data_IF_603494051487
#
_entry.id   IF_603494051487
#
_cell.length_a   1.000
_cell.length_b   1.000
_cell.length_c   1.000
_cell.angle_alpha   90.00
_cell.angle_beta   90.00
_cell.angle_gamma   90.00
#
_symmetry.space_group_name_H-M   'P 1'
#
loop_
_entity.id
_entity.type
_entity.pdbx_description
1 polymer ?
#
# COMPACT_ATOMS: atom_id res chain seq x y z
N UNK A 1 53.14 4.67 68.57
CA UNK A 1 54.64 4.32 67.17
C UNK A 1 53.99 5.72 66.35
N UNK A 2 55.15 6.71 66.44
CA UNK A 2 56.35 7.46 65.41
C UNK A 2 55.46 7.65 64.07
N UNK A 3 55.53 9.14 63.62
CA UNK A 3 56.41 10.37 63.53
C UNK A 3 55.87 11.27 62.67
N UNK A 4 55.28 12.38 63.47
CA UNK A 4 55.77 13.77 63.57
C UNK A 4 56.00 14.48 62.38
N UNK A 5 54.33 15.43 62.44
CA UNK A 5 55.40 16.87 62.23
C UNK A 5 55.78 17.72 60.82
N UNK A 6 55.56 18.88 60.58
CA UNK A 6 55.84 19.75 61.26
C UNK A 6 55.47 21.16 60.10
N UNK A 7 54.66 22.22 60.89
CA UNK A 7 54.21 23.79 60.82
C UNK A 7 53.77 23.93 59.29
N UNK A 8 53.23 25.19 59.63
CA UNK A 8 52.61 26.27 60.22
C UNK A 8 52.51 27.52 59.27
N UNK A 9 51.98 28.12 59.49
CA UNK A 9 51.53 29.62 59.85
C UNK A 9 51.16 30.56 58.36
N UNK A 10 49.33 31.21 58.61
CA UNK A 10 49.50 32.12 59.30
C UNK A 10 49.75 33.35 58.37
N UNK A 11 48.81 34.14 57.55
CA UNK A 11 48.63 35.71 57.95
C UNK A 11 47.86 36.23 56.64
N UNK A 12 46.44 36.02 57.02
CA UNK A 12 46.01 37.49 56.96
C UNK A 12 45.50 38.74 55.80
N UNK A 13 44.39 39.11 55.69
CA UNK A 13 43.73 40.34 56.25
C UNK A 13 42.17 39.96 55.29
N UNK A 14 40.97 39.50 55.98
CA UNK A 14 40.22 40.97 56.06
C UNK A 14 39.94 41.97 55.05
N UNK A 15 38.34 41.76 54.86
CA UNK A 15 37.07 42.40 55.99
C UNK A 15 35.74 42.34 54.86
N UNK A 16 35.10 41.54 55.72
CA UNK A 16 33.25 41.41 55.19
C UNK A 16 32.92 42.92 54.66
N UNK A 17 31.56 42.87 54.18
CA UNK A 17 30.35 43.49 54.23
C UNK A 17 29.25 42.99 53.86
N UNK A 18 28.03 42.56 54.06
CA UNK A 18 27.07 41.99 53.68
C UNK A 18 26.08 43.28 53.70
N UNK A 19 25.62 43.94 52.52
CA UNK A 19 23.95 44.22 53.24
C UNK A 19 23.47 44.81 51.81
N UNK A 20 22.29 44.66 51.30
CA UNK A 20 21.84 45.37 49.88
C UNK A 20 20.57 46.37 50.47
N UNK A 21 20.30 47.28 49.51
CA UNK A 21 19.30 47.69 48.71
C UNK A 21 19.61 48.90 47.76
N UNK A 22 18.98 49.86 46.83
CA UNK A 22 17.93 49.25 46.46
C UNK A 22 18.25 49.64 44.92
N UNK A 23 17.39 48.89 43.40
CA UNK A 23 17.02 49.08 42.14
C UNK A 23 17.44 50.25 41.61
N UNK A 24 18.32 50.30 40.19
CA UNK A 24 17.25 50.63 39.28
C UNK A 24 18.23 50.35 37.64
N UNK A 25 17.53 49.64 36.71
CA UNK A 25 18.11 49.15 35.78
C UNK A 25 17.18 50.18 34.88
N UNK A 26 17.50 50.88 33.54
CA UNK A 26 18.38 49.92 32.45
C UNK A 26 19.05 50.76 31.88
N UNK A 27 20.10 50.44 30.80
CA UNK A 27 20.53 50.50 29.50
C UNK A 27 21.25 49.75 29.00
N UNK A 28 20.76 49.15 27.69
CA UNK A 28 21.81 48.17 26.91
C UNK A 28 22.90 49.36 25.90
N UNK A 29 23.68 49.69 25.62
CA UNK A 29 24.69 48.15 24.90
C UNK A 29 25.85 48.81 24.09
N UNK A 30 26.88 48.12 24.54
CA UNK A 30 27.77 47.50 23.50
C UNK A 30 29.23 47.25 23.91
N UNK A 31 29.54 46.26 23.69
CA UNK A 31 31.23 45.77 23.39
C UNK A 31 31.22 44.38 22.29
N UNK A 32 31.72 44.41 21.42
CA UNK A 32 32.56 43.81 20.21
C UNK A 32 33.30 43.19 21.38
N UNK A 33 33.51 41.98 21.27
CA UNK A 33 34.67 40.83 21.74
C UNK A 33 34.58 39.49 21.07
N UNK A 34 35.43 39.59 19.78
CA UNK A 34 35.96 38.67 18.95
C UNK A 34 36.45 37.26 19.79
N UNK A 35 36.12 36.10 19.86
CA UNK A 35 36.65 35.03 20.57
C UNK A 35 35.92 33.93 19.65
N UNK A 36 37.06 33.55 18.44
CA UNK A 36 36.80 31.87 17.96
C UNK A 36 37.20 31.31 18.78
N UNK A 37 36.05 30.68 19.31
CA UNK A 37 36.10 29.38 20.20
C UNK A 37 36.11 28.47 19.30
N UNK A 38 37.42 27.43 19.36
CA UNK A 38 37.63 26.34 18.52
C UNK A 38 36.13 26.06 18.63
N UNK A 39 35.78 25.47 17.28
CA UNK A 39 34.58 24.17 17.33
C UNK A 39 35.53 23.06 17.88
N UNK A 40 34.68 21.96 18.82
CA UNK A 40 34.83 20.81 18.95
C UNK A 40 34.16 19.75 18.21
N UNK A 41 33.89 19.93 17.06
CA UNK A 41 33.85 19.31 15.84
C UNK A 41 35.12 18.54 15.56
N UNK A 42 34.97 17.20 16.02
CA UNK A 42 36.34 16.36 15.00
C UNK A 42 35.84 16.18 13.66
N UNK A 43 37.47 16.10 13.25
CA UNK A 43 37.96 16.39 11.51
C UNK A 43 37.01 15.09 10.73
N UNK A 44 36.23 15.17 10.07
CA UNK A 44 35.66 14.31 9.35
C UNK A 44 36.70 13.46 8.31
N UNK A 45 36.69 12.03 8.37
CA UNK A 45 37.26 10.61 7.74
C UNK A 45 36.51 10.21 6.49
N UNK A 46 35.14 10.54 6.41
CA UNK A 46 34.33 9.60 5.61
C UNK A 46 33.50 10.52 4.81
N UNK A 47 33.27 9.97 3.43
CA UNK A 47 31.90 10.75 2.84
C UNK A 47 30.99 11.70 3.32
N UNK A 48 30.52 10.29 4.61
CA UNK A 48 28.97 11.10 5.23
C UNK A 48 29.60 12.51 6.18
N UNK A 49 30.70 12.13 6.46
CA UNK A 49 30.82 13.67 7.68
C UNK A 49 31.28 14.47 6.59
N UNK A 50 32.52 14.51 5.62
CA UNK A 50 32.74 15.47 4.26
C UNK A 50 31.36 16.19 4.07
N UNK A 51 30.36 15.61 3.78
CA UNK A 51 29.28 16.46 3.62
C UNK A 51 28.34 17.17 4.56
N UNK A 52 28.75 17.14 5.85
CA UNK A 52 28.28 17.46 6.64
C UNK A 52 29.49 18.63 7.35
N UNK A 53 30.76 18.85 6.88
CA UNK A 53 31.57 19.75 7.61
C UNK A 53 31.05 21.46 6.85
N UNK A 54 30.39 21.58 5.82
CA UNK A 54 30.09 23.36 4.96
C UNK A 54 28.68 23.29 5.94
N UNK A 55 28.74 24.88 5.71
CA UNK A 55 29.43 25.59 5.12
C UNK A 55 30.52 26.27 5.89
N UNK A 56 31.56 26.55 5.42
CA UNK A 56 32.56 27.17 5.42
C UNK A 56 32.16 28.91 6.32
N UNK A 57 33.08 29.66 6.78
CA UNK A 57 32.52 30.89 6.96
C UNK A 57 32.85 31.60 5.73
N UNK A 58 33.41 31.51 4.33
CA UNK A 58 33.82 31.91 3.02
C UNK A 58 33.53 31.04 2.41
N UNK A 59 32.80 29.92 2.72
CA UNK A 59 32.13 29.04 1.37
C UNK A 59 31.26 29.78 0.15
N UNK A 60 31.50 28.81 -0.73
CA UNK A 60 30.70 29.42 -1.92
C UNK A 60 30.44 30.94 -2.40
N UNK A 61 29.64 31.41 -2.68
CA UNK A 61 29.47 33.10 -3.07
C UNK A 61 29.99 34.12 -1.95
N UNK A 62 30.49 33.56 -0.76
CA UNK A 62 30.91 34.37 0.47
C UNK A 62 32.76 34.07 0.07
N UNK A 63 32.95 33.54 -0.76
CA UNK A 63 34.27 33.60 -1.14
C UNK A 63 34.88 34.93 -1.31
N UNK A 64 36.02 35.14 -0.52
CA UNK A 64 37.03 36.51 -0.62
C UNK A 64 38.14 36.21 -0.23
N UNK A 65 39.21 35.83 -1.15
CA UNK A 65 40.40 35.58 -0.92
C UNK A 65 41.09 36.35 -0.38
N UNK A 66 41.16 37.70 0.02
CA UNK A 66 41.44 38.81 1.38
C UNK A 66 41.36 38.26 1.97
N UNK A 67 40.15 38.25 2.67
CA UNK A 67 39.47 37.66 4.09
C UNK A 67 40.29 36.14 4.48
N UNK A 68 39.98 35.52 3.56
CA UNK A 68 40.80 33.84 3.92
C UNK A 68 41.81 34.36 4.52
N UNK A 69 42.95 35.10 3.79
CA UNK A 69 44.36 35.38 3.59
C UNK A 69 44.54 35.73 5.01
N UNK A 70 43.55 36.43 5.88
CA UNK A 70 43.35 37.37 6.94
C UNK A 70 43.00 36.58 7.83
N UNK A 71 42.19 35.57 7.92
CA UNK A 71 41.90 34.60 9.55
C UNK A 71 42.95 33.63 9.44
N UNK A 72 43.51 33.03 7.84
CA UNK A 72 45.27 32.54 7.94
C UNK A 72 46.29 33.28 8.71
N UNK A 73 46.08 34.05 8.04
CA UNK A 73 47.34 35.38 8.96
C UNK A 73 47.30 35.43 11.06
N UNK A 74 45.79 35.19 11.11
CA UNK A 74 45.70 34.68 12.65
C UNK A 74 46.33 33.79 12.94
N UNK A 75 46.65 32.15 12.68
CA UNK A 75 47.10 31.10 13.00
C UNK A 75 48.64 30.75 13.62
N UNK A 76 48.96 30.33 14.35
CA UNK A 76 49.84 30.38 14.90
C UNK A 76 51.59 29.76 13.87
N UNK A 77 52.26 30.18 13.90
CA UNK A 77 53.67 29.22 13.16
C UNK A 77 54.07 28.19 13.44
N UNK A 78 54.33 27.50 12.66
CA UNK A 78 54.62 25.95 13.37
C UNK A 78 53.32 24.93 13.41
N UNK A 79 52.15 25.36 12.98
CA UNK A 79 51.08 25.06 13.45
C UNK A 79 50.83 23.39 13.18
N UNK A 80 50.00 22.73 13.97
CA UNK A 80 50.17 21.20 13.39
C UNK A 80 49.25 21.20 12.04
N UNK A 81 49.64 20.37 11.71
CA UNK A 81 48.40 19.53 10.20
C UNK A 81 47.12 19.69 10.58
N UNK A 82 46.74 19.05 11.61
CA UNK A 82 45.56 18.66 12.31
C UNK A 82 44.57 20.34 12.24
N UNK A 83 45.33 21.30 13.03
CA UNK A 83 45.08 22.50 13.21
C UNK A 83 44.14 22.87 11.93
N UNK A 84 45.53 23.28 11.27
CA UNK A 84 45.49 23.92 10.03
C UNK A 84 44.46 23.15 9.12
N UNK A 85 44.41 22.00 8.91
CA UNK A 85 43.41 21.34 8.36
C UNK A 85 41.74 22.09 8.91
N UNK A 86 41.83 21.64 10.07
CA UNK A 86 40.62 22.66 10.58
C UNK A 86 40.60 23.86 10.37
N UNK A 87 41.14 24.32 9.96
CA UNK A 87 41.09 25.95 10.30
C UNK A 87 40.58 26.32 8.48
N UNK A 88 41.30 25.71 7.75
CA UNK A 88 40.86 25.23 6.19
C UNK A 88 39.53 24.89 5.87
N UNK A 89 38.52 23.80 6.36
CA UNK A 89 37.64 23.91 6.60
C UNK A 89 36.33 24.56 7.30
N UNK A 90 37.11 25.01 8.40
CA UNK A 90 35.97 26.03 8.64
C UNK A 90 35.76 27.03 7.95
N UNK A 91 37.03 27.46 7.06
CA UNK A 91 36.79 28.27 6.19
C UNK A 91 36.44 28.47 4.99
N UNK A 92 36.45 26.98 4.45
CA UNK A 92 36.01 27.37 2.92
C UNK A 92 35.90 25.86 2.59
N UNK A 93 34.96 25.08 3.62
CA UNK A 93 34.09 24.12 2.97
C UNK A 93 32.71 24.33 2.55
N UNK A 94 32.16 23.89 1.48
CA UNK A 94 31.32 23.77 0.67
C UNK A 94 30.03 23.37 1.45
N UNK A 95 28.87 23.70 0.87
CA UNK A 95 27.59 23.70 1.29
C UNK A 95 27.00 22.51 0.40
N UNK A 96 27.17 21.85 0.83
CA UNK A 96 26.25 20.12 -0.29
C UNK A 96 25.23 19.66 -0.36
N UNK A 97 24.92 20.84 1.29
CA UNK A 97 23.57 20.45 1.59
C UNK A 97 21.97 20.33 0.46
N UNK A 98 21.85 21.35 0.06
CA UNK A 98 20.92 21.82 -1.05
C UNK A 98 21.05 20.83 -2.07
N UNK A 99 22.08 20.62 -3.09
CA UNK A 99 22.22 19.42 -3.49
C UNK A 99 21.75 17.64 -3.40
N UNK A 100 21.84 17.57 -1.99
CA UNK A 100 21.56 16.20 -1.08
C UNK A 100 20.14 16.00 -1.42
N UNK A 101 19.56 17.29 -0.87
CA UNK A 101 18.14 17.21 -0.71
C UNK A 101 17.80 16.95 -1.73
N UNK A 102 17.76 17.81 -2.86
CA UNK A 102 17.52 17.25 -3.98
C UNK A 102 17.71 15.56 -4.72
N UNK A 103 18.46 14.92 -4.19
CA UNK A 103 18.60 13.76 -4.43
C UNK A 103 17.88 13.17 -3.70
N UNK A 104 18.06 12.85 -1.86
CA UNK A 104 17.58 12.69 -1.30
C UNK A 104 15.36 12.39 -1.36
N UNK A 105 14.90 13.66 -1.84
CA UNK A 105 13.64 13.75 -2.23
C UNK A 105 13.52 12.73 -3.46
N UNK A 106 13.78 12.43 -4.31
CA UNK A 106 14.21 11.65 -5.63
C UNK A 106 12.33 10.63 -5.33
N UNK A 107 11.65 10.35 -5.58
CA UNK A 107 10.46 9.43 -5.27
C UNK A 107 10.53 7.98 -6.36
N UNK A 108 10.84 6.93 -5.26
CA UNK A 108 11.07 5.89 -5.64
C UNK A 108 10.05 4.77 -5.54
N UNK A 109 9.03 5.57 -5.21
CA UNK A 109 7.92 4.94 -5.40
C UNK A 109 7.27 4.34 -6.84
N UNK A 110 6.76 2.85 -6.69
CA UNK A 110 5.79 2.50 -8.10
C UNK A 110 4.40 2.37 -7.56
N UNK A 111 3.41 1.98 -8.45
CA UNK A 111 2.32 1.48 -7.94
C UNK A 111 1.75 0.79 -9.13
N UNK A 112 0.43 0.34 -8.19
CA UNK A 112 -0.36 -1.00 -9.53
C UNK A 112 -1.99 -0.14 -10.02
N UNK A 113 -1.41 0.34 -11.09
CA UNK A 113 -2.20 1.15 -11.66
C UNK A 113 -3.25 0.57 -12.87
N UNK A 114 -3.79 -0.82 -12.14
CA UNK A 114 -4.46 -2.02 -12.93
C UNK A 114 -5.75 -1.82 -11.96
N UNK A 115 -7.11 -1.58 -12.20
CA UNK A 115 -7.97 -2.07 -11.79
C UNK A 115 -8.22 -3.13 -11.83
N UNK A 116 -8.61 -4.00 -10.41
CA UNK A 116 -8.69 -4.99 -9.85
C UNK A 116 -10.20 -5.34 -10.44
N UNK A 117 -10.16 -6.86 -11.02
CA UNK A 117 -11.35 -7.45 -11.90
C UNK A 117 -12.26 -7.49 -10.56
N UNK A 118 -12.79 -7.25 -9.61
CA UNK A 118 -13.79 -7.76 -8.72
C UNK A 118 -14.21 -6.87 -7.87
N UNK A 119 -13.21 -5.58 -7.38
CA UNK A 119 -14.21 -4.73 -6.58
C UNK A 119 -13.50 -3.36 -7.20
N UNK A 120 -13.33 -3.46 -8.70
CA UNK A 120 -13.31 -1.85 -9.35
C UNK A 120 -12.14 -1.04 -8.93
N UNK A 121 -11.12 -1.40 -7.92
CA UNK A 121 -10.49 -0.44 -7.29
C UNK A 121 -8.99 -0.66 -8.43
N UNK A 122 -8.15 0.77 -8.06
CA UNK A 122 -6.86 0.71 -8.33
C UNK A 122 -5.63 1.27 -7.22
N UNK A 123 -5.71 -0.43 -6.64
CA UNK A 123 -4.50 -0.51 -5.98
C UNK A 123 -4.25 -2.08 -5.47
N UNK A 124 -3.28 -2.57 -4.84
CA UNK A 124 -2.99 -3.74 -3.94
C UNK A 124 -3.53 -3.11 -2.70
N UNK A 125 -5.10 -3.09 -1.96
CA UNK A 125 -5.26 -3.08 -1.07
C UNK A 125 -4.60 -4.22 -0.20
N UNK A 126 -3.38 -3.75 0.81
CA UNK A 126 -3.17 -5.13 1.86
C UNK A 126 -4.05 -5.70 2.97
N UNK A 127 -5.30 -5.05 2.53
CA UNK A 127 -6.57 -5.43 3.34
C UNK A 127 -7.03 -6.90 3.19
N UNK A 128 -7.39 -7.36 4.13
CA UNK A 128 -8.17 -9.11 4.63
C UNK A 128 -8.85 -8.59 3.57
N UNK A 129 -9.51 -9.96 2.61
CA UNK A 129 -9.89 -10.02 1.62
C UNK A 129 -11.18 -10.44 2.24
N UNK A 130 -12.43 -9.66 2.01
CA UNK A 130 -14.01 -9.60 2.74
C UNK A 130 -14.18 -11.10 2.68
N UNK A 131 -14.44 -11.83 3.46
CA UNK A 131 -15.31 -12.95 3.47
C UNK A 131 -16.50 -12.71 1.82
N UNK A 132 -16.53 -14.15 1.35
CA UNK A 132 -17.54 -14.29 0.23
C UNK A 132 -18.70 -15.00 0.47
N UNK A 133 -20.10 -14.27 0.36
CA UNK A 133 -21.05 -15.25 0.79
C UNK A 133 -21.85 -15.62 -0.49
N UNK A 134 -22.14 -16.70 -0.92
CA UNK A 134 -23.09 -17.16 -1.93
C UNK A 134 -24.55 -17.82 -1.43
N UNK A 135 -25.68 -17.04 -1.62
CA UNK A 135 -26.74 -17.37 -0.83
C UNK A 135 -27.59 -17.98 -2.18
N UNK A 136 -28.22 -19.27 -2.27
CA UNK A 136 -28.86 -20.33 -2.91
C UNK A 136 -30.11 -19.90 -2.88
N UNK A 137 -30.83 -19.45 -4.13
CA UNK A 137 -32.80 -19.47 -3.24
C UNK A 137 -33.27 -20.30 -4.68
N UNK A 138 -33.63 -21.63 -3.79
CA UNK A 138 -34.06 -23.02 -5.14
C UNK A 138 -35.59 -23.10 -5.23
N UNK A 139 -36.14 -22.59 -6.05
CA UNK A 139 -36.99 -22.91 -6.46
C UNK A 139 -37.70 -24.73 -6.25
N UNK A 140 -38.36 -24.78 -5.27
CA UNK A 140 -39.17 -26.18 -5.01
C UNK A 140 -41.27 -25.99 -5.16
N UNK A 141 -41.79 -25.18 -6.40
CA UNK A 141 -42.92 -25.13 -6.64
C UNK A 141 -43.25 -26.18 -7.59
N UNK A 142 -44.80 -27.15 -7.26
CA UNK A 142 -45.13 -27.95 -8.46
C UNK A 142 -44.52 -27.98 -10.06
N UNK A 143 -44.50 -26.42 -10.52
CA UNK A 143 -44.12 -26.81 -11.37
C UNK A 143 -42.59 -27.65 -11.87
N UNK A 144 -41.75 -27.18 -11.29
CA UNK A 144 -40.67 -27.99 -11.54
C UNK A 144 -40.71 -29.82 -11.07
N UNK A 145 -41.84 -30.41 -10.77
CA UNK A 145 -41.65 -31.62 -11.52
C UNK A 145 -42.23 -31.65 -12.71
N UNK A 146 -41.96 -30.83 -14.04
CA UNK A 146 -41.51 -30.63 -15.00
C UNK A 146 -40.74 -31.86 -15.69
N UNK A 147 -40.71 -32.39 -17.05
CA UNK A 147 -39.54 -32.89 -17.18
C UNK A 147 -38.98 -31.95 -18.66
N UNK A 148 -37.67 -32.32 -18.58
CA UNK A 148 -36.37 -32.10 -19.48
C UNK A 148 -35.64 -33.08 -19.76
N UNK A 149 -35.37 -33.38 -20.75
CA UNK A 149 -34.46 -34.36 -21.01
C UNK A 149 -34.75 -35.44 -20.70
N UNK A 150 -36.08 -36.39 -20.09
CA UNK A 150 -36.39 -37.38 -19.46
C UNK A 150 -35.87 -37.46 -17.78
N UNK A 151 -35.72 -36.11 -17.33
CA UNK A 151 -35.43 -35.75 -15.20
C UNK A 151 -36.23 -34.83 -15.41
N UNK A 152 -36.66 -34.31 -13.97
CA UNK A 152 -37.82 -33.51 -13.63
C UNK A 152 -36.31 -32.29 -13.63
N UNK A 153 -37.16 -30.91 -13.91
CA UNK A 153 -36.58 -29.77 -13.51
C UNK A 153 -36.23 -29.69 -12.09
N UNK A 154 -36.24 -30.32 -11.33
CA UNK A 154 -35.84 -30.58 -9.96
C UNK A 154 -34.75 -31.18 -10.14
N UNK A 155 -34.46 -32.10 -10.34
CA UNK A 155 -33.34 -33.09 -10.37
C UNK A 155 -32.28 -32.77 -10.96
N UNK A 156 -32.49 -31.97 -12.17
CA UNK A 156 -31.70 -31.37 -13.03
C UNK A 156 -30.97 -29.88 -11.72
N UNK A 157 -31.80 -29.16 -11.61
CA UNK A 157 -31.65 -27.97 -10.74
C UNK A 157 -30.69 -28.55 -9.12
N UNK A 158 -31.05 -29.32 -8.45
CA UNK A 158 -30.43 -30.15 -7.72
C UNK A 158 -28.88 -30.49 -7.70
N UNK A 159 -28.92 -31.26 -9.23
CA UNK A 159 -27.53 -31.75 -9.68
C UNK A 159 -26.54 -30.12 -9.97
N UNK A 160 -27.15 -29.67 -10.68
CA UNK A 160 -26.52 -28.51 -10.93
C UNK A 160 -26.08 -27.53 -9.57
N UNK A 161 -27.33 -27.11 -8.88
CA UNK A 161 -26.24 -26.52 -7.08
C UNK A 161 -25.51 -26.90 -6.58
N UNK A 162 -25.68 -28.39 -6.69
CA UNK A 162 -24.88 -29.13 -5.92
C UNK A 162 -23.19 -29.33 -6.90
N UNK A 163 -23.17 -29.28 -7.68
CA UNK A 163 -22.07 -28.65 -8.61
C UNK A 163 -21.15 -27.31 -8.52
N UNK A 164 -22.12 -26.40 -8.67
CA UNK A 164 -22.22 -25.20 -8.39
C UNK A 164 -21.52 -24.77 -7.08
N UNK A 165 -22.26 -25.53 -6.26
CA UNK A 165 -21.39 -25.28 -4.80
C UNK A 165 -20.19 -25.58 -4.31
N UNK A 166 -19.99 -27.50 -5.12
CA UNK A 166 -19.00 -27.76 -5.08
C UNK A 166 -17.63 -27.40 -6.00
N UNK A 167 -17.92 -26.16 -6.66
CA UNK A 167 -17.00 -25.57 -7.09
C UNK A 167 -16.78 -24.30 -6.98
N UNK A 168 -17.21 -23.66 -5.83
CA UNK A 168 -17.05 -22.46 -5.51
C UNK A 168 -15.41 -22.67 -4.16
N UNK A 169 -14.91 -21.28 -4.27
CA UNK A 169 -13.63 -21.39 -4.03
C UNK A 169 -13.56 -21.53 -2.50
N UNK A 170 -12.52 -21.97 -2.05
CA UNK A 170 -11.71 -22.49 -0.54
C UNK A 170 -12.69 -20.80 0.19
N UNK A 171 -13.43 -21.14 1.39
CA UNK A 171 -13.41 -19.51 1.86
C UNK A 171 -14.51 -19.23 1.70
N UNK A 172 -15.28 -19.62 0.90
CA UNK A 172 -16.39 -18.41 0.28
C UNK A 172 -17.46 -19.31 1.36
N UNK A 173 -18.39 -18.63 1.54
CA UNK A 173 -19.67 -19.14 2.87
C UNK A 173 -20.88 -19.75 2.25
N UNK A 174 -21.43 -20.65 2.02
CA UNK A 174 -22.89 -20.93 1.18
C UNK A 174 -23.68 -20.93 1.94
N UNK A 175 -24.89 -20.72 1.71
CA UNK A 175 -26.36 -20.71 2.23
C UNK A 175 -27.56 -21.56 1.24
N UNK A 176 -27.66 -22.50 1.35
CA UNK A 176 -29.31 -23.12 0.98
C UNK A 176 -30.59 -22.52 1.63
N UNK A 177 -31.60 -21.73 0.65
CA UNK A 177 -32.82 -21.58 0.75
C UNK A 177 -33.48 -22.21 -0.43
N UNK A 178 -34.70 -23.11 0.32
CA UNK A 178 -36.00 -23.78 -0.90
C UNK A 178 -36.87 -22.70 -0.56
N UNK A 179 -37.96 -22.50 -1.59
CA UNK A 179 -39.11 -21.92 -1.53
C UNK A 179 -40.19 -22.60 -1.91
N UNK A 180 -41.58 -22.83 -1.93
CA UNK A 180 -42.54 -23.55 -2.53
C UNK A 180 -42.47 -24.58 -2.25
N UNK A 181 -41.85 -25.07 -1.02
CA UNK A 181 -41.35 -26.63 -0.83
C UNK A 181 -42.84 -27.32 0.45
N UNK A 182 -43.81 -26.20 0.67
CA UNK A 182 -45.30 -26.21 1.81
C UNK A 182 -45.96 -26.68 0.82
N UNK A 183 -47.42 -27.06 1.26
CA UNK A 183 -48.26 -27.02 0.88
C UNK A 183 -48.47 -27.78 -0.79
N UNK A 184 -49.65 -27.82 -1.53
CA UNK A 184 -49.62 -28.19 -2.86
C UNK A 184 -49.91 -26.79 -3.69
N UNK A 185 -49.67 -27.18 -4.82
CA UNK A 185 -49.97 -26.22 -6.07
C UNK A 185 -51.91 -26.01 -6.20
N UNK A 186 -52.41 -26.45 -5.35
CA UNK A 186 -53.86 -26.06 -5.23
C UNK A 186 -54.42 -24.97 -4.53
N UNK A 187 -55.59 -24.14 -4.87
CA UNK A 187 -55.51 -22.95 -3.97
C UNK A 187 -55.45 -22.81 -2.92
N UNK A 188 -56.19 -23.73 -2.16
CA UNK A 188 -56.84 -24.05 -0.86
C UNK A 188 -55.54 -23.93 0.45
N UNK A 189 -54.11 -24.46 -0.61
CA UNK A 189 -52.50 -24.63 0.07
C UNK A 189 -52.19 -23.40 -0.30
N UNK A 190 -52.48 -22.30 -1.15
CA UNK A 190 -51.66 -21.22 -1.74
C UNK A 190 -51.44 -20.42 -0.37
N UNK A 191 -51.84 -20.19 0.64
CA UNK A 191 -51.70 -19.14 1.88
C UNK A 191 -50.55 -20.14 2.14
N UNK A 192 -50.71 -21.16 2.69
CA UNK A 192 -49.44 -21.74 3.06
C UNK A 192 -48.33 -21.94 2.87
N UNK A 193 -48.21 -22.16 1.45
CA UNK A 193 -47.25 -22.32 0.32
C UNK A 193 -46.57 -20.67 -0.06
N UNK A 194 -47.22 -19.90 -0.06
CA UNK A 194 -46.88 -18.72 -0.23
C UNK A 194 -46.56 -17.20 0.92
N UNK A 195 -46.43 -18.11 2.34
CA UNK A 195 -45.42 -17.96 3.18
C UNK A 195 -44.40 -18.46 4.30
N UNK A 196 -43.94 -19.69 3.06
CA UNK A 196 -42.93 -20.62 3.33
C UNK A 196 -42.41 -20.48 2.12
N UNK A 197 -40.74 -20.62 3.40
CA UNK A 197 -39.53 -20.80 3.25
C UNK A 197 -38.38 -21.03 3.83
N UNK A 198 -37.49 -21.77 3.73
CA UNK A 198 -36.61 -22.63 4.52
C UNK A 198 -35.22 -22.42 4.61
N UNK A 199 -34.48 -21.86 4.83
CA UNK A 199 -33.00 -22.07 5.05
C UNK A 199 -32.45 -23.21 5.14
N UNK A 200 -32.15 -24.31 4.14
CA UNK A 200 -32.42 -25.56 4.84
C UNK A 200 -30.46 -25.94 5.12
N UNK A 201 -29.33 -25.00 4.48
CA UNK A 201 -28.09 -25.33 4.51
C UNK A 201 -27.82 -23.76 5.10
N UNK A 202 -27.36 -23.73 6.26
CA UNK A 202 -27.48 -22.55 6.80
C UNK A 202 -26.11 -21.67 6.27
N UNK A 203 -25.88 -20.46 6.25
CA UNK A 203 -24.69 -19.86 6.26
C UNK A 203 -23.49 -20.56 6.43
N UNK A 204 -22.56 -21.01 6.01
CA UNK A 204 -21.40 -21.89 6.57
C UNK A 204 -20.35 -21.90 5.27
N UNK A 205 -19.24 -22.14 5.42
CA UNK A 205 -18.27 -22.70 4.72
C UNK A 205 -18.84 -24.41 3.96
N UNK A 206 -18.56 -24.63 3.21
CA UNK A 206 -19.41 -25.56 1.90
C UNK A 206 -19.37 -26.64 2.49
N UNK A 207 -19.42 -27.87 2.94
CA UNK A 207 -19.70 -29.31 2.95
C UNK A 207 -20.30 -30.14 2.07
N UNK A 208 -19.44 -30.85 1.52
CA UNK A 208 -20.18 -31.42 0.63
C UNK A 208 -21.17 -32.54 0.54
N UNK A 209 -20.87 -32.79 1.81
CA UNK A 209 -22.15 -34.21 2.17
C UNK A 209 -23.31 -33.27 3.06
N UNK A 210 -23.17 -32.50 3.79
CA UNK A 210 -23.86 -31.97 4.43
C UNK A 210 -24.98 -31.08 3.30
N UNK A 211 -24.79 -30.05 2.76
CA UNK A 211 -25.11 -29.89 1.68
C UNK A 211 -26.03 -30.25 0.55
N UNK A 212 -25.37 -31.73 0.18
CA UNK A 212 -26.02 -32.82 -0.48
C UNK A 212 -27.03 -33.47 0.18
N UNK A 213 -26.84 -33.55 1.55
CA UNK A 213 -28.13 -33.75 2.21
C UNK A 213 -29.80 -33.28 2.49
N UNK A 214 -29.08 -31.81 2.78
CA UNK A 214 -29.84 -30.48 2.76
C UNK A 214 -30.87 -30.81 1.83
N UNK A 215 -30.37 -30.42 0.65
CA UNK A 215 -30.81 -30.26 -1.19
C UNK A 215 -31.19 -31.26 -1.30
N UNK A 216 -31.84 -32.38 -0.73
CA UNK A 216 -32.25 -34.14 -1.43
C UNK A 216 -33.38 -34.04 -0.75
N UNK A 217 -33.59 -33.30 0.59
CA UNK A 217 -35.04 -33.53 1.90
C UNK A 217 -36.16 -33.03 0.94
N UNK A 218 -36.08 -32.19 -0.01
CA UNK A 218 -37.86 -31.40 -1.12
C UNK A 218 -37.96 -32.23 -2.01
N UNK A 219 -39.35 -32.12 -2.27
CA UNK A 219 -40.30 -32.36 -3.40
C UNK A 219 -41.08 -30.96 -3.73
N UNK A 220 -40.90 -30.83 -5.40
CA UNK A 220 -42.14 -29.76 -5.97
C UNK A 220 -43.40 -29.67 -5.47
N UNK A 221 -44.14 -28.96 -4.55
CA UNK A 221 -45.03 -29.08 -4.18
C UNK A 221 -46.02 -28.25 -4.11
N UNK A 222 -45.40 -26.60 -3.62
CA UNK A 222 -46.06 -25.62 -3.53
C UNK A 222 -46.45 -24.37 -4.92
N UNK A 223 -46.41 -22.94 -4.74
CA UNK A 223 -46.51 -22.11 -5.17
C UNK A 223 -44.99 -21.48 -5.43
N UNK A 224 -44.72 -20.55 -6.23
CA UNK A 224 -43.53 -19.55 -6.17
C UNK A 224 -43.56 -17.75 -5.45
N UNK A 225 -43.13 -17.69 -4.36
CA UNK A 225 -42.86 -16.84 -3.95
C UNK A 225 -41.21 -16.27 -3.18
N UNK A 226 -41.35 -16.13 -4.55
CA UNK A 226 -39.40 -15.16 -4.57
C UNK A 226 -39.51 -13.94 -4.19
N UNK A 227 -40.34 -12.99 -3.82
CA UNK A 227 -39.86 -11.92 -3.14
C UNK A 227 -40.15 -12.23 -1.75
N UNK A 228 -40.52 -13.43 -1.21
CA UNK A 228 -40.69 -13.82 0.01
C UNK A 228 -39.52 -13.95 0.60
N UNK A 229 -38.87 -14.85 -0.57
CA UNK A 229 -37.42 -15.64 -0.44
C UNK A 229 -36.38 -14.72 -0.45
N UNK A 230 -36.23 -13.65 -1.36
CA UNK A 230 -35.34 -12.54 -1.53
C UNK A 230 -35.45 -11.87 0.32
N UNK A 231 -36.40 -11.54 0.60
CA UNK A 231 -37.16 -10.66 1.47
C UNK A 231 -36.35 -11.34 3.11
N UNK A 232 -36.31 -12.93 2.72
CA UNK A 232 -35.60 -13.63 4.20
C UNK A 232 -34.02 -13.59 3.50
N UNK A 233 -33.71 -13.60 2.53
CA UNK A 233 -32.41 -13.81 2.28
C UNK A 233 -31.63 -12.54 2.82
N UNK A 234 -32.34 -11.23 2.80
CA UNK A 234 -31.79 -9.70 2.94
C UNK A 234 -31.38 -10.25 4.40
N UNK A 235 -32.52 -10.59 5.42
CA UNK A 235 -32.65 -10.94 6.77
C UNK A 235 -31.60 -11.95 7.18
N UNK A 236 -31.34 -12.76 6.47
CA UNK A 236 -30.06 -13.86 6.96
C UNK A 236 -28.81 -12.92 6.65
N UNK A 237 -28.47 -12.45 5.20
CA UNK A 237 -27.04 -11.74 5.32
C UNK A 237 -26.94 -10.40 6.08
N UNK A 238 -28.16 -9.74 6.66
CA UNK A 238 -27.95 -8.86 7.33
C UNK A 238 -27.36 -9.09 9.03
N UNK A 239 -27.74 -10.41 8.99
CA UNK A 239 -27.36 -10.80 10.80
C UNK A 239 -25.90 -11.14 10.68
N UNK A 240 -25.40 -11.28 9.61
CA UNK A 240 -23.75 -11.77 9.50
C UNK A 240 -22.91 -10.51 10.15
N UNK A 241 -23.37 -9.05 9.20
CA UNK A 241 -22.74 -7.74 9.57
C UNK A 241 -22.10 -7.74 8.15
N UNK A 242 -21.83 -6.42 8.04
CA UNK A 242 -21.34 -4.85 7.40
C UNK A 242 -20.24 -5.27 6.40
N UNK A 243 -19.48 -6.55 6.54
CA UNK A 243 -17.56 -6.63 5.84
C UNK A 243 -17.49 -7.81 5.05
N UNK A 244 -18.71 -8.33 4.35
CA UNK A 244 -18.70 -9.74 3.45
C UNK A 244 -19.43 -9.20 1.94
N UNK A 245 -18.70 -9.46 0.83
CA UNK A 245 -19.64 -9.66 -0.20
C UNK A 245 -20.43 -10.35 -0.71
N UNK A 246 -21.70 -10.08 -0.31
CA UNK A 246 -23.07 -10.57 -0.71
C UNK A 246 -23.39 -11.32 -2.12
N UNK A 247 -23.63 -12.49 -2.71
CA UNK A 247 -23.99 -12.65 -3.88
C UNK A 247 -25.14 -13.46 -3.71
N UNK A 248 -26.29 -13.81 -4.33
CA UNK A 248 -27.66 -14.11 -4.52
C UNK A 248 -27.75 -15.11 -5.67
N UNK A 249 -28.17 -16.16 -5.69
CA UNK A 249 -28.57 -16.98 -6.73
C UNK A 249 -29.82 -17.78 -6.52
N UNK A 250 -30.41 -16.66 -7.72
CA UNK A 250 -32.13 -17.52 -7.98
C UNK A 250 -32.41 -18.43 -8.92
N UNK A 251 -32.73 -19.74 -8.53
CA UNK A 251 -33.08 -21.29 -9.43
C UNK A 251 -34.44 -21.13 -9.60
N UNK A 252 -35.21 -20.48 -10.66
CA UNK A 252 -36.64 -20.56 -10.60
C UNK A 252 -36.90 -21.19 -12.01
N UNK A 253 -38.16 -21.86 -12.68
CA UNK A 253 -38.32 -22.42 -13.48
C UNK A 253 -40.03 -21.43 -14.17
N UNK A 254 -40.40 -20.36 -12.95
CA UNK A 254 -41.21 -19.74 -13.31
C UNK A 254 -41.09 -18.11 -12.37
N UNK A 255 -42.39 -17.45 -12.63
CA UNK A 255 -42.89 -16.33 -11.86
C UNK A 255 -43.35 -16.15 -10.66
N UNK A 256 -43.26 -15.13 -10.30
CA UNK A 256 -43.80 -14.93 -8.72
C UNK A 256 -45.25 -15.25 -9.05
N UNK A 257 -45.95 -16.36 -8.62
CA UNK A 257 -47.49 -16.88 -7.71
C UNK A 257 -48.36 -16.33 -6.81
N UNK A 258 -47.75 -15.73 -5.94
CA UNK A 258 -47.79 -15.87 -4.41
C UNK A 258 -48.52 -13.92 -4.09
N UNK A 259 -48.14 -13.22 -4.80
CA UNK A 259 -49.10 -11.90 -4.82
C UNK A 259 -47.68 -10.56 -4.59
N UNK A 260 -46.48 -11.41 -4.10
CA UNK A 260 -45.24 -10.63 -4.01
C UNK A 260 -44.73 -9.69 -4.99
N UNK A 261 -43.81 -8.73 -4.76
CA UNK A 261 -43.00 -7.32 -5.34
C UNK A 261 -41.56 -8.31 -5.54
N UNK A 262 -41.30 -9.25 -6.36
CA UNK A 262 -39.79 -9.69 -6.47
C UNK A 262 -38.12 -8.77 -7.00
N UNK A 263 -39.50 -7.58 -7.65
CA UNK A 263 -38.77 -6.80 -8.22
C UNK A 263 -38.29 -5.60 -6.93
N UNK A 264 -39.06 -5.11 -6.27
CA UNK A 264 -38.94 -4.53 -5.09
C UNK A 264 -37.66 -5.07 -4.24
N UNK A 265 -38.47 -6.34 -3.95
CA UNK A 265 -37.58 -7.15 -3.00
C UNK A 265 -35.65 -7.58 -3.37
N UNK A 266 -35.87 -7.42 -4.59
CA UNK A 266 -34.58 -7.50 -5.16
C UNK A 266 -33.74 -6.12 -5.10
N UNK A 267 -34.28 -4.82 -5.21
CA UNK A 267 -34.09 -4.04 -5.47
C UNK A 267 -33.38 -3.47 -3.48
N UNK A 268 -34.21 -3.54 -2.77
CA UNK A 268 -34.30 -3.38 -1.31
C UNK A 268 -32.91 -4.34 -0.91
N UNK A 269 -32.76 -5.82 -1.32
CA UNK A 269 -31.87 -6.33 -0.83
C UNK A 269 -30.37 -5.93 -1.33
N UNK A 270 -30.32 -5.24 -2.56
CA UNK A 270 -29.14 -4.70 -2.76
C UNK A 270 -28.88 -3.16 -2.82
N UNK A 271 -29.71 -2.56 -2.12
CA UNK A 271 -29.55 -1.62 -1.18
C UNK A 271 -29.50 -1.38 0.17
N UNK A 272 -29.55 -2.85 0.54
CA UNK A 272 -29.67 -3.26 2.29
C UNK A 272 -28.22 -3.06 2.56
N UNK A 273 -28.32 -2.94 4.07
CA UNK A 273 -26.57 -3.51 4.43
C UNK A 273 -25.64 -4.33 4.01
N UNK A 274 -26.77 -5.76 3.45
CA UNK A 274 -26.18 -6.64 3.56
C UNK A 274 -25.82 -6.14 1.26
N UNK A 275 -26.02 -5.26 0.41
CA UNK A 275 -25.64 -5.06 -0.43
C UNK A 275 -25.48 -5.96 -1.42
N UNK A 276 -26.03 -7.48 -1.25
CA UNK A 276 -25.98 -8.55 -2.50
C UNK A 276 -26.21 -7.86 -3.45
N UNK A 277 -25.86 -8.67 -4.58
CA UNK A 277 -25.89 -8.68 -5.86
C UNK A 277 -27.06 -10.03 -6.17
N UNK A 278 -27.93 -9.69 -6.91
CA UNK A 278 -29.04 -11.29 -7.17
C UNK A 278 -28.93 -11.13 -8.45
N UNK A 279 -28.22 -12.11 -8.75
CA UNK A 279 -28.28 -12.92 -10.05
C UNK A 279 -29.82 -14.07 -9.92
N UNK A 280 -30.02 -14.15 -11.69
CA UNK A 280 -31.17 -15.09 -11.70
C UNK A 280 -31.32 -15.94 -13.04
N UNK A 281 -31.41 -17.21 -12.60
CA UNK A 281 -31.24 -18.61 -13.20
C UNK A 281 -32.49 -19.08 -13.95
N UNK A 282 -33.00 -18.80 -14.76
CA UNK A 282 -34.69 -18.93 -15.67
C UNK A 282 -34.05 -20.51 -15.77
N UNK A 283 -34.96 -21.53 -15.33
CA UNK A 283 -34.72 -22.84 -15.64
C UNK A 283 -36.07 -23.06 -17.11
N UNK A 284 -36.38 -23.29 -18.04
CA UNK A 284 -37.49 -23.70 -18.88
C UNK A 284 -38.42 -22.74 -18.61
N UNK A 285 -38.33 -21.48 -19.24
CA UNK A 285 -38.88 -20.62 -19.03
C UNK A 285 -39.27 -20.24 -20.15
N UNK A 286 -40.87 -19.75 -19.82
CA UNK A 286 -41.76 -18.54 -21.03
C UNK A 286 -40.88 -17.45 -21.38
N UNK A 287 -40.89 -16.24 -22.62
CA UNK A 287 -40.87 -15.42 -22.87
C UNK A 287 -40.92 -14.22 -21.43
N UNK A 288 -42.51 -14.31 -21.45
CA UNK A 288 -43.36 -13.50 -20.19
C UNK A 288 -42.20 -13.75 -18.99
N UNK A 289 -42.21 -14.70 -18.39
CA UNK A 289 -41.23 -15.04 -17.40
C UNK A 289 -39.66 -15.04 -17.49
N UNK A 290 -39.04 -14.97 -18.46
CA UNK A 290 -37.91 -14.75 -18.52
C UNK A 290 -37.71 -13.27 -19.05
N UNK A 291 -38.68 -12.41 -19.45
CA UNK A 291 -39.00 -10.46 -19.06
C UNK A 291 -38.95 -10.13 -17.68
N UNK A 292 -40.03 -10.97 -16.92
CA UNK A 292 -39.92 -10.72 -15.48
C UNK A 292 -38.89 -11.11 -14.81
N UNK A 293 -38.09 -11.89 -14.46
CA UNK A 293 -36.99 -13.22 -14.01
C UNK A 293 -35.94 -11.55 -14.60
N UNK A 294 -35.84 -11.69 -15.82
CA UNK A 294 -34.85 -9.98 -15.86
C UNK A 294 -34.63 -9.18 -15.21
N UNK A 295 -36.45 -8.42 -14.80
CA UNK A 295 -35.92 -6.95 -13.96
C UNK A 295 -35.91 -7.37 -12.84
N UNK A 296 -35.94 -8.53 -12.17
CA UNK A 296 -35.38 -8.98 -11.09
C UNK A 296 -34.22 -8.78 -10.78
N UNK A 297 -33.59 -9.38 -11.87
CA UNK A 297 -32.12 -9.47 -11.90
C UNK A 297 -31.64 -8.46 -11.92
N UNK A 298 -31.85 -7.42 -12.80
CA UNK A 298 -31.32 -5.78 -13.08
C UNK A 298 -31.86 -5.38 -11.71
N UNK A 299 -32.94 -5.18 -11.24
CA UNK A 299 -33.24 -4.09 -9.81
C UNK A 299 -32.43 -4.83 -8.54
N UNK A 300 -31.70 -6.17 -8.81
CA UNK A 300 -30.96 -6.28 -7.71
C UNK A 300 -29.30 -6.36 -7.88
N UNK A 301 -29.42 -5.48 -9.21
CA UNK A 301 -27.84 -5.27 -9.74
C UNK A 301 -26.69 -6.59 -10.25
N UNK A 302 -27.80 -7.41 -10.61
CA UNK A 302 -27.19 -8.89 -11.28
C UNK A 302 -27.70 -9.07 -12.57
N UNK A 303 -27.38 -10.61 -13.05
CA UNK A 303 -27.67 -10.84 -14.46
C UNK A 303 -28.67 -11.78 -14.78
N UNK A 304 -29.64 -11.99 -15.49
CA UNK A 304 -30.25 -12.97 -15.99
C UNK A 304 -29.67 -13.92 -16.63
N UNK A 305 -30.14 -15.03 -16.61
CA UNK A 305 -29.51 -16.01 -17.57
C UNK A 305 -30.45 -17.12 -17.99
N UNK A 306 -30.99 -17.67 -19.08
CA UNK A 306 -31.59 -18.88 -19.28
C UNK A 306 -31.05 -19.99 -19.49
N UNK A 307 -31.54 -21.05 -18.90
CA UNK A 307 -30.87 -22.29 -18.88
C UNK A 307 -32.16 -23.70 -19.25
N UNK A 308 -31.54 -24.24 -20.67
CA UNK A 308 -32.81 -25.34 -20.65
C UNK A 308 -32.18 -26.44 -20.65
N UNK A 309 -31.32 -26.33 -19.94
CA UNK A 309 -30.71 -27.95 -19.28
C UNK A 309 -29.71 -28.00 -18.38
N UNK A 310 -29.05 -29.20 -17.68
CA UNK A 310 -28.54 -29.70 -17.00
C UNK A 310 -27.00 -28.97 -17.23
N UNK A 311 -26.78 -29.58 -18.60
CA UNK A 311 -25.47 -28.91 -19.23
C UNK A 311 -25.32 -27.40 -19.24
N UNK A 312 -26.55 -26.62 -19.54
CA UNK A 312 -26.79 -25.20 -19.96
C UNK A 312 -26.26 -24.37 -18.86
N UNK A 313 -26.72 -25.03 -17.62
CA UNK A 313 -26.98 -24.75 -15.77
C UNK A 313 -25.67 -24.88 -15.65
N UNK A 314 -25.02 -25.70 -15.63
CA UNK A 314 -23.25 -26.33 -15.59
C UNK A 314 -22.25 -25.30 -16.33
N UNK A 315 -22.59 -24.65 -17.87
CA UNK A 315 -22.03 -24.50 -18.91
C UNK A 315 -22.06 -22.95 -18.36
N UNK A 316 -23.22 -22.59 -18.27
CA UNK A 316 -22.99 -21.08 -17.33
C UNK A 316 -22.54 -20.54 -16.23
N UNK A 317 -22.37 -21.72 -15.20
CA UNK A 317 -21.34 -21.34 -14.08
C UNK A 317 -19.86 -21.56 -14.19
N UNK A 318 -19.50 -22.66 -15.08
CA UNK A 318 -18.62 -22.77 -15.52
C UNK A 318 -17.58 -21.70 -16.49
N UNK A 319 -18.63 -21.23 -16.90
CA UNK A 319 -18.04 -19.87 -18.18
C UNK A 319 -17.68 -18.43 -17.52
N UNK A 320 -18.92 -18.23 -15.96
CA UNK A 320 -18.20 -17.17 -15.69
C UNK A 320 -16.95 -17.10 -14.64
N UNK A 321 -17.03 -18.77 -14.19
CA UNK A 321 -15.52 -19.01 -13.62
C UNK A 321 -14.20 -18.82 -14.49
N UNK A 322 -14.24 -19.11 -16.01
CA UNK A 322 -13.61 -19.04 -16.94
C UNK A 322 -13.30 -17.88 -17.42
N UNK A 323 -14.56 -16.51 -17.25
CA UNK A 323 -14.16 -15.04 -17.49
C UNK A 323 -13.46 -14.52 -16.62
N UNK A 324 -13.58 -14.71 -15.47
CA UNK A 324 -12.98 -14.55 -14.19
C UNK A 324 -11.60 -15.05 -13.95
N UNK A 325 -11.45 -15.58 -14.29
CA UNK A 325 -9.73 -16.69 -14.29
C UNK A 325 -9.00 -15.83 -15.74
N UNK A 326 -10.18 -15.42 -16.96
CA UNK A 326 -9.23 -15.04 -17.99
C UNK A 326 -8.87 -13.45 -17.89
N UNK A 327 -9.64 -12.91 -16.81
CA UNK A 327 -10.03 -11.28 -16.30
C UNK A 327 -8.80 -10.92 -15.52
N UNK A 328 -8.37 -11.93 -14.80
CA UNK A 328 -7.70 -12.63 -13.73
C UNK A 328 -5.82 -12.48 -13.85
N UNK A 329 -5.88 -12.93 -15.18
CA UNK A 329 -4.98 -13.70 -16.00
C UNK A 329 -4.31 -12.39 -16.63
N UNK A 330 -5.57 -11.37 -17.27
CA UNK A 330 -5.20 -10.04 -18.36
C UNK A 330 -4.78 -9.10 -17.24
N UNK A 331 -5.00 -9.15 -15.95
CA UNK A 331 -4.64 -8.60 -14.72
C UNK A 331 -3.60 -8.55 -14.43
N UNK A 332 -2.61 -10.01 -14.20
CA UNK A 332 -0.95 -10.03 -14.13
C UNK A 332 0.13 -9.58 -14.38
N UNK A 333 -1.02 -9.77 -16.27
CA UNK A 333 -0.02 -9.69 -17.35
C UNK A 333 0.10 -7.70 -17.04
N UNK A 334 -1.00 -6.65 -17.09
CA UNK A 334 -0.92 -5.43 -17.36
C UNK A 334 -0.09 -4.93 -16.05
N UNK A 335 -0.49 -5.77 -15.03
CA UNK A 335 0.32 -5.22 -14.03
C UNK A 335 1.38 -5.30 -13.70
N UNK A 336 2.36 -6.70 -14.37
CA UNK A 336 3.62 -6.52 -14.70
C UNK A 336 3.61 -5.37 -15.43
N UNK A 337 3.20 -5.82 -16.71
CA UNK A 337 3.53 -4.81 -17.97
C UNK A 337 3.55 -2.95 -17.61
N UNK A 338 3.03 -2.66 -16.23
CA UNK A 338 2.73 -1.20 -16.01
C UNK A 338 4.16 -0.98 -15.28
N UNK A 339 4.46 -2.08 -13.86
CA UNK A 339 5.50 -2.01 -13.04
C UNK A 339 6.71 -1.93 -13.71
N UNK A 340 6.82 -2.87 -14.97
CA UNK A 340 7.98 -2.96 -15.74
C UNK A 340 8.75 -1.39 -16.79
N UNK A 341 7.21 -0.80 -17.26
CA UNK A 341 7.10 0.08 -17.30
C UNK A 341 7.77 0.97 -16.28
N UNK A 342 7.01 1.62 -15.37
CA UNK A 342 7.41 2.52 -14.02
C UNK A 342 8.40 2.59 -13.88
N UNK A 343 9.02 1.00 -13.78
CA UNK A 343 10.63 0.62 -13.23
C UNK A 343 11.38 2.17 -14.11
N UNK A 344 11.68 1.02 -15.68
CA UNK A 344 12.28 1.63 -16.79
C UNK A 344 12.25 3.48 -16.46
N UNK A 345 10.96 4.11 -16.36
CA UNK A 345 10.90 5.87 -16.36
C UNK A 345 11.84 6.12 -14.73
N UNK A 346 11.24 5.67 -13.86
CA UNK A 346 11.86 6.31 -12.53
C UNK A 346 13.31 6.07 -12.80
N UNK A 347 14.05 5.02 -13.70
CA UNK A 347 15.61 4.84 -13.72
C UNK A 347 15.76 6.07 -14.29
N UNK A 348 15.24 6.38 -15.38
CA UNK A 348 15.63 7.41 -16.39
C UNK A 348 15.58 8.40 -15.67
N UNK A 349 14.60 8.93 -15.50
CA UNK A 349 14.47 9.84 -14.47
C UNK A 349 15.17 10.55 -13.33
N UNK A 350 15.61 8.92 -12.69
CA UNK A 350 17.30 9.34 -11.52
C UNK A 350 18.12 9.05 -12.32
N UNK A 351 18.56 9.47 -13.73
CA UNK A 351 19.48 9.85 -14.45
C UNK A 351 19.62 11.03 -14.84
N UNK A 352 18.78 11.55 -15.28
CA UNK A 352 18.44 12.66 -15.64
C UNK A 352 18.39 13.99 -14.02
N UNK A 353 18.17 13.76 -12.80
CA UNK A 353 18.11 14.30 -11.72
C UNK A 353 19.51 14.30 -11.35
N UNK A 354 20.44 12.78 -11.47
CA UNK A 354 21.47 12.87 -11.51
C UNK A 354 22.43 13.63 -12.15
N UNK A 355 22.67 13.88 -13.41
CA UNK A 355 22.78 14.72 -14.50
C UNK A 355 22.79 16.22 -13.96
N UNK A 356 21.96 16.16 -13.57
CA UNK A 356 21.22 17.59 -13.65
C UNK A 356 22.35 18.63 -12.16
N UNK A 357 21.88 17.65 -11.02
CA UNK A 357 22.72 17.87 -9.66
C UNK A 357 24.04 17.60 -9.76
N UNK A 358 24.65 16.83 -10.59
CA UNK A 358 25.94 16.72 -11.10
C UNK A 358 26.98 18.00 -11.19
N UNK A 359 26.03 18.72 -12.10
CA UNK A 359 27.03 20.32 -12.39
C UNK A 359 27.20 21.03 -11.57
N UNK A 360 26.26 21.19 -11.01
CA UNK A 360 26.63 22.04 -9.42
C UNK A 360 27.12 21.80 -8.51
N UNK A 361 26.82 19.91 -7.79
CA UNK A 361 27.95 19.06 -6.81
C UNK A 361 29.15 19.38 -7.55
N UNK A 362 29.90 19.25 -8.83
CA UNK A 362 31.20 19.50 -8.89
C UNK A 362 31.54 20.86 -9.32
N UNK A 363 30.72 22.06 -9.62
CA UNK A 363 31.37 23.29 -9.33
C UNK A 363 31.19 23.37 -7.90
N UNK A 364 30.88 23.01 -7.02
CA UNK A 364 31.12 22.98 -5.42
C UNK A 364 32.39 22.45 -4.83
N UNK A 365 32.76 21.26 -5.56
CA UNK A 365 33.87 20.29 -5.54
C UNK A 365 35.19 20.63 -5.92
N UNK A 366 34.97 21.30 -7.37
CA UNK A 366 35.72 22.16 -7.55
C UNK A 366 36.35 23.23 -7.30
N UNK A 367 35.48 24.06 -6.54
CA UNK A 367 35.31 25.55 -5.80
C UNK A 367 36.44 25.26 -3.93
N UNK A 368 35.87 23.84 -3.93
CA UNK A 368 36.41 23.57 -2.79
C UNK A 368 38.08 22.99 -2.96
N UNK A 369 38.19 22.30 -3.96
CA UNK A 369 39.28 21.60 -3.73
C UNK A 369 40.60 23.00 -4.00
N UNK A 370 39.96 24.26 -5.12
CA UNK A 370 41.19 25.06 -5.53
C UNK A 370 41.18 26.09 -4.36
N UNK A 371 40.44 26.42 -3.54
CA UNK A 371 40.75 27.28 -2.49
C UNK A 371 41.52 26.68 -1.13
N UNK A 372 40.80 25.91 -0.98
CA UNK A 372 41.53 24.66 0.18
C UNK A 372 42.90 24.78 -0.86
N UNK A 373 43.62 24.43 -1.81
CA UNK A 373 44.46 24.11 -2.46
C UNK A 373 45.16 25.84 -2.32
N UNK A 374 44.63 26.67 -2.45
CA UNK A 374 45.41 28.15 -2.46
C UNK A 374 45.50 28.70 -0.90
N UNK A 375 44.71 28.30 -0.05
CA UNK A 375 44.86 28.51 2.02
C UNK A 375 45.65 27.69 2.24
N UNK A 376 46.16 26.21 1.71
CA UNK A 376 47.24 25.39 1.69
C UNK A 376 48.29 26.15 1.37
N UNK A 377 48.97 26.59 0.10
CA UNK A 377 49.72 26.84 -0.35
C UNK A 377 50.04 28.45 0.06
N UNK A 378 49.34 29.21 1.00
CA UNK A 378 49.24 30.41 1.24
C UNK A 378 50.34 29.89 2.57
N UNK A 379 49.24 29.89 3.43
CA UNK A 379 49.90 28.77 4.92
C UNK A 379 51.74 28.64 4.49
N UNK A 380 52.02 28.15 3.69
CA UNK A 380 53.42 27.62 3.25
C UNK A 380 54.28 28.95 3.40
N UNK A 381 53.53 29.31 2.26
CA UNK A 381 54.35 30.90 1.86
C UNK A 381 54.72 31.87 2.82
N UNK A 382 53.73 31.87 4.11
CA UNK A 382 54.01 32.33 5.22
C UNK A 382 54.51 31.52 6.35
N UNK A 383 55.34 30.92 5.79
CA UNK A 383 56.26 30.14 7.11
C UNK A 383 55.51 29.34 7.91
N UNK A 384 53.88 29.40 7.76
CA UNK A 384 53.08 29.03 8.93
C UNK A 384 53.00 27.52 9.59
N UNK A 385 53.29 26.30 8.19
CA UNK A 385 53.64 25.37 7.82
C UNK A 385 54.98 24.46 7.29
N UNK A 386 55.37 23.30 7.02
CA UNK A 386 56.40 23.05 6.95
C UNK A 386 56.23 22.50 5.16
N UNK A 387 57.76 21.83 4.50
CA UNK A 387 56.95 21.39 3.40
C UNK A 387 56.20 20.33 3.56
N UNK A 388 56.38 19.51 4.38
CA UNK A 388 56.10 18.13 4.92
C UNK A 388 54.31 18.45 5.01
N UNK A 389 53.85 19.33 5.79
CA UNK A 389 52.50 19.06 6.25
C UNK A 389 52.04 20.34 5.34
N UNK A 390 52.24 20.53 4.20
CA UNK A 390 51.74 21.40 3.17
C UNK A 390 51.62 19.96 1.91
N UNK A 391 52.80 19.02 1.97
CA UNK A 391 52.62 17.81 0.95
C UNK A 391 51.36 17.12 1.76
N UNK A 392 51.48 16.86 2.88
CA UNK A 392 50.54 16.09 4.12
C UNK A 392 48.93 16.37 3.67
N UNK A 393 49.06 17.89 4.34
CA UNK A 393 47.46 18.19 4.34
C UNK A 393 47.06 18.30 2.73
N UNK A 394 47.52 17.98 1.13
CA UNK A 394 47.53 18.01 -0.08
C UNK A 394 46.88 16.45 -0.34
N UNK A 395 47.48 15.31 0.52
CA UNK A 395 47.14 14.17 0.51
C UNK A 395 45.66 13.75 1.14
N UNK A 396 45.62 14.64 1.96
CA UNK A 396 44.04 14.65 2.94
C UNK A 396 42.76 15.43 2.17
N UNK A 397 43.02 16.59 1.42
CA UNK A 397 42.03 17.16 0.68
C UNK A 397 42.27 16.64 -0.80
N UNK A 398 42.85 15.90 -1.17
CA UNK A 398 42.54 15.24 -2.25
C UNK A 398 41.33 13.61 -2.10
N UNK A 399 42.21 13.03 -0.89
CA UNK A 399 40.90 12.25 -0.21
C UNK A 399 39.58 12.55 -0.74
N UNK A 400 39.37 13.63 0.39
CA UNK A 400 38.09 14.41 0.49
C UNK A 400 37.47 14.99 -0.87
N UNK A 401 38.22 14.73 -1.89
CA UNK A 401 37.97 15.22 -3.14
C UNK A 401 37.65 13.91 -3.93
N UNK A 402 38.13 12.85 -3.92
CA UNK A 402 37.83 11.76 -4.52
C UNK A 402 36.47 11.53 -3.56
N UNK A 403 36.73 10.91 -2.51
CA UNK A 403 35.20 10.23 -1.64
C UNK A 403 34.44 11.30 -2.28
N UNK A 404 34.27 12.56 -2.33
CA UNK A 404 32.56 13.45 -2.88
C UNK A 404 32.97 13.38 -4.01
N UNK A 405 33.67 12.82 -5.30
CA UNK A 405 33.57 12.51 -6.51
C UNK A 405 32.74 10.99 -6.61
N UNK A 406 32.91 10.41 -5.67
CA UNK A 406 32.68 8.97 -5.66
C UNK A 406 30.80 8.93 -5.30
N UNK A 407 30.66 10.09 -4.59
CA UNK A 407 29.04 10.61 -4.11
C UNK A 407 27.94 9.83 -5.11
N UNK A 408 28.18 10.36 -6.21
CA UNK A 408 27.19 10.83 -7.13
C UNK A 408 26.91 8.75 -7.55
N UNK A 409 27.95 8.11 -8.38
CA UNK A 409 27.64 7.21 -8.37
C UNK A 409 27.43 6.12 -7.14
N UNK A 410 27.68 6.48 -5.95
CA UNK A 410 27.22 5.84 -4.95
C UNK A 410 25.54 6.12 -4.67
N UNK A 411 25.08 6.94 -4.37
CA UNK A 411 23.91 7.61 -4.80
C UNK A 411 22.78 7.24 -5.61
N UNK A 412 23.77 7.34 -7.11
CA UNK A 412 22.89 6.71 -8.40
C UNK A 412 22.42 4.95 -8.24
N UNK A 413 23.22 4.02 -7.24
CA UNK A 413 23.48 2.69 -7.33
C UNK A 413 22.41 2.76 -5.98
N UNK A 414 22.08 3.53 -5.06
CA UNK A 414 21.25 3.01 -4.13
C UNK A 414 20.03 3.53 -4.15
N UNK A 415 19.48 4.41 -5.18
CA UNK A 415 18.37 4.68 -6.42
C UNK A 415 17.97 3.62 -6.67
N UNK A 416 18.52 3.42 -7.91
CA UNK A 416 18.29 2.23 -8.37
C UNK A 416 17.87 0.68 -7.96
N UNK A 417 19.42 0.83 -6.72
CA UNK A 417 18.30 -0.57 -5.85
C UNK A 417 17.35 -0.44 -5.53
N UNK A 418 16.76 0.70 -4.86
CA UNK A 418 15.89 1.34 -4.33
C UNK A 418 14.26 0.92 -5.33
N UNK A 419 14.61 1.15 -6.35
CA UNK A 419 13.67 1.59 -7.34
C UNK A 419 13.31 -0.28 -8.01
N UNK A 420 14.22 -1.23 -7.80
CA UNK A 420 14.73 -2.62 -8.27
C UNK A 420 14.09 -2.92 -7.09
N UNK A 421 14.37 -2.67 -5.52
CA UNK A 421 13.21 -3.48 -4.64
C UNK A 421 11.90 -3.35 -4.40
N UNK A 422 11.27 -1.84 -4.82
CA UNK A 422 9.97 -1.12 -5.02
C UNK A 422 9.27 -2.38 -6.26
N UNK A 423 9.97 -2.36 -6.84
CA UNK A 423 9.55 -3.06 -8.30
C UNK A 423 9.47 -4.61 -7.79
N UNK A 424 10.54 -5.49 -7.54
CA UNK A 424 10.80 -6.70 -7.37
C UNK A 424 9.24 -7.25 -6.41
N UNK A 425 9.06 -6.40 -5.20
CA UNK A 425 8.18 -6.46 -3.76
C UNK A 425 6.64 -6.49 -4.20
N UNK A 426 6.79 -5.53 -5.55
CA UNK A 426 5.41 -5.27 -5.78
C UNK A 426 4.62 -5.85 -6.97
N UNK A 427 6.25 -6.54 -7.84
CA UNK A 427 5.40 -7.93 -8.95
C UNK A 427 5.26 -8.48 -8.06
N UNK A 428 6.35 -9.43 -7.25
CA UNK A 428 5.78 -10.66 -6.37
C UNK A 428 4.32 -10.79 -5.84
N UNK A 429 3.88 -9.34 -5.26
CA UNK A 429 2.70 -9.53 -4.70
C UNK A 429 1.91 -9.69 -6.00
N UNK A 430 2.04 -8.62 -7.19
CA UNK A 430 0.71 -9.20 -8.11
C UNK A 430 0.49 -10.32 -8.51
N UNK A 431 1.82 -11.42 -9.11
CA UNK A 431 2.25 -12.75 -8.94
C UNK A 431 1.42 -13.45 -8.10
N UNK A 432 1.48 -13.13 -6.96
CA UNK A 432 0.65 -13.89 -5.87
C UNK A 432 -0.61 -13.62 -5.71
N UNK A 433 -1.27 -12.59 -6.03
CA UNK A 433 -2.77 -12.07 -6.24
C UNK A 433 -3.35 -13.08 -7.46
N UNK A 434 -2.58 -12.33 -8.35
CA UNK A 434 -2.82 -13.33 -9.87
C UNK A 434 -2.81 -14.56 -9.80
N UNK A 435 -1.82 -15.64 -9.15
CA UNK A 435 -1.87 -16.94 -8.71
C UNK A 435 -3.41 -17.00 -7.64
N UNK A 436 -2.95 -16.62 -7.22
CA UNK A 436 -4.55 -16.89 -6.23
C UNK A 436 -6.08 -16.98 -6.80
N UNK A 437 -6.39 -15.72 -7.39
CA UNK A 437 -7.53 -15.74 -7.69
C UNK A 437 -7.34 -16.29 -9.53
N UNK A 438 -6.41 -16.74 -9.84
CA UNK A 438 -6.66 -17.77 -11.16
C UNK A 438 -7.01 -18.96 -10.42
N UNK A 439 -5.84 -19.64 -9.26
CA UNK A 439 -7.10 -20.91 -8.50
C UNK A 439 -8.33 -21.20 -8.01
N UNK A 440 -8.48 -19.49 -7.90
CA UNK A 440 -10.10 -19.29 -6.97
C UNK A 440 -11.43 -19.53 -8.10
N UNK A 441 -10.78 -19.16 -9.75
CA UNK A 441 -11.33 -19.30 -10.44
C UNK A 441 -11.35 -20.91 -11.89
N UNK A 442 -9.77 -21.32 -11.82
CA UNK A 442 -9.65 -22.06 -12.61
C UNK A 442 -9.84 -23.64 -12.05
N UNK A 443 -11.10 -23.51 -11.68
CA UNK A 443 -11.30 -25.31 -11.26
C UNK A 443 -12.72 -25.55 -11.59
#
# INVERSE_FOLDING_TARGET
MLKKSVLACISMFLLVLSACSIKETPAKESKQENDIKPTTKELATDLDGYLKEGPGKYAGVKYDETKVKSELDKLPNDISVKDAQKAIIDLLAEDYQPVLKEIDNFNTTLHIDVVDPENQATDIPNEKQKPVNAYILLDSSGSMVGKVGGRTKMDLAKAAVNRFSSSLPKGVNVSLRVYGNKGSSADKDKDVSCKSTEEVYPLTAYDSQKFGQSLNQFKPTGWTPIGLALTQAKKDLEEKGADTENIVYVVSDGIETCGGDPVQAAKELNQSGAKAIVNIIGFDVDNAGQQALKKVAEAGGGEYSTVQSEKDLREYFDKKNRDMYWKWNSWGTKASLSLHSQRLSRKGESEKLLFSVSSGFWKLMKSEEKNMKMAREYLKEKGKISEKSRLDMGQIFLKRYIALADYKDKKWSEINQEIDRNFAELNESAERKEKEMKGKYGK
#
